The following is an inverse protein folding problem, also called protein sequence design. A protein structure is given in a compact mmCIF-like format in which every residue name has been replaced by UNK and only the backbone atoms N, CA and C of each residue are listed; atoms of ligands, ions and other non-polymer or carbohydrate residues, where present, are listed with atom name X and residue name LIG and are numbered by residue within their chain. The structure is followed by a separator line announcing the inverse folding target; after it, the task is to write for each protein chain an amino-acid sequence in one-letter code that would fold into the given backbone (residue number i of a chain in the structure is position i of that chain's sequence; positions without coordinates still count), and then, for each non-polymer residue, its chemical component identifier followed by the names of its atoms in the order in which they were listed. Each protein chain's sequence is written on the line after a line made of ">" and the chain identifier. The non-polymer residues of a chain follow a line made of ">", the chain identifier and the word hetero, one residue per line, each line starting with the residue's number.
data_IF_107599638004
#
_entry.id   IF_107599638004
#
_cell.length_a   1.000
_cell.length_b   1.000
_cell.length_c   1.000
_cell.angle_alpha   90.00
_cell.angle_beta   90.00
_cell.angle_gamma   90.00
#
_symmetry.space_group_name_H-M   'P 1'
#
loop_
_entity.id
_entity.type
_entity.pdbx_description
1 polymer ?
#
# COMPACT_ATOMS: atom_id res chain seq x y z
N UNK A 1 42.35 -24.09 157.90
CA UNK A 1 41.26 -23.95 157.13
C UNK A 1 40.08 -22.71 156.69
N UNK A 2 39.64 -21.90 157.71
CA UNK A 2 38.55 -20.79 157.39
C UNK A 2 38.90 -20.10 156.14
N UNK A 3 40.60 -19.06 156.65
CA UNK A 3 41.49 -18.46 155.63
C UNK A 3 41.46 -19.22 153.84
N UNK A 4 42.00 -20.21 153.91
CA UNK A 4 42.17 -20.93 152.82
C UNK A 4 40.86 -21.45 152.38
N UNK A 5 39.30 -21.64 152.74
CA UNK A 5 37.92 -21.15 152.38
C UNK A 5 38.03 -19.87 151.78
N UNK A 6 38.19 -19.15 152.89
CA UNK A 6 37.65 -17.88 152.23
C UNK A 6 38.93 -17.34 150.99
N UNK A 7 39.74 -17.93 150.93
CA UNK A 7 40.51 -17.34 149.45
C UNK A 7 40.17 -18.38 148.58
N UNK A 8 39.65 -19.10 148.50
CA UNK A 8 39.28 -20.08 147.41
C UNK A 8 37.99 -19.97 146.80
N UNK A 9 37.48 -19.49 147.71
CA UNK A 9 35.70 -18.48 147.29
C UNK A 9 36.28 -17.51 146.41
N UNK A 10 37.51 -16.49 146.65
CA UNK A 10 37.59 -14.95 146.14
C UNK A 10 38.15 -15.53 144.46
N UNK A 11 38.64 -16.72 144.40
CA UNK A 11 39.35 -17.20 143.54
C UNK A 11 38.45 -17.43 142.72
N UNK A 12 37.48 -18.32 142.98
CA UNK A 12 35.93 -18.77 142.64
C UNK A 12 35.18 -17.82 142.03
N UNK A 13 35.04 -16.86 143.00
CA UNK A 13 34.56 -15.59 142.58
C UNK A 13 35.04 -14.50 141.32
N UNK A 14 35.87 -14.34 140.93
CA UNK A 14 36.92 -13.94 140.19
C UNK A 14 36.94 -14.66 138.99
N UNK A 15 37.09 -15.90 138.78
CA UNK A 15 37.31 -16.99 137.89
C UNK A 15 35.87 -16.86 137.24
N UNK A 16 34.71 -17.24 137.93
CA UNK A 16 33.12 -17.88 137.82
C UNK A 16 33.19 -16.30 137.04
N UNK A 17 33.70 -14.99 137.12
CA UNK A 17 33.28 -12.98 136.37
C UNK A 17 34.08 -13.27 135.02
N UNK A 18 35.58 -13.76 135.07
CA UNK A 18 36.17 -13.87 133.85
C UNK A 18 35.34 -14.63 133.01
N UNK A 19 35.26 -15.70 133.18
CA UNK A 19 34.54 -16.75 132.39
C UNK A 19 32.98 -16.71 131.98
N UNK A 20 32.48 -16.04 132.78
CA UNK A 20 31.36 -15.01 132.52
C UNK A 20 31.34 -13.73 131.50
N UNK A 21 31.85 -13.56 131.57
CA UNK A 21 32.75 -12.00 130.65
C UNK A 21 33.16 -12.88 129.43
N UNK A 22 33.93 -13.57 129.69
CA UNK A 22 34.77 -13.82 127.84
C UNK A 22 33.14 -14.57 127.40
N UNK A 23 32.46 -15.40 127.94
CA UNK A 23 31.29 -16.00 127.53
C UNK A 23 30.23 -14.67 126.53
N UNK A 24 30.04 -13.51 127.30
CA UNK A 24 29.59 -12.24 126.90
C UNK A 24 30.33 -11.70 125.62
N UNK A 25 31.85 -11.88 125.63
CA UNK A 25 32.58 -11.25 124.75
C UNK A 25 32.47 -12.00 123.63
N UNK A 26 32.45 -13.55 123.75
CA UNK A 26 32.26 -14.83 122.47
C UNK A 26 30.84 -14.60 121.35
N UNK A 27 30.08 -14.17 122.56
CA UNK A 27 28.61 -14.24 122.10
C UNK A 27 28.63 -12.70 121.28
N UNK A 28 28.92 -11.34 121.91
CA UNK A 28 29.04 -10.40 121.03
C UNK A 28 30.24 -10.37 119.35
N UNK A 29 30.94 -11.40 119.71
CA UNK A 29 31.84 -11.82 118.71
C UNK A 29 30.69 -12.43 117.77
N UNK A 30 30.55 -13.51 117.92
CA UNK A 30 29.43 -14.57 117.12
C UNK A 30 28.48 -13.84 116.69
N UNK A 31 27.85 -12.99 117.45
CA UNK A 31 26.76 -11.52 116.91
C UNK A 31 27.12 -11.10 115.70
N UNK A 32 28.53 -10.29 115.88
CA UNK A 32 29.21 -9.43 114.65
C UNK A 32 29.62 -10.48 113.73
N UNK A 33 30.22 -11.54 113.67
CA UNK A 33 30.72 -12.14 112.46
C UNK A 33 28.98 -12.58 112.27
N UNK A 34 27.68 -13.15 113.07
CA UNK A 34 27.15 -13.24 111.61
C UNK A 34 26.48 -12.04 111.02
N UNK A 35 26.29 -10.78 111.59
CA UNK A 35 25.98 -9.91 110.82
C UNK A 35 27.08 -9.74 109.47
N UNK A 36 28.25 -10.18 109.88
CA UNK A 36 29.42 -9.80 108.98
C UNK A 36 29.06 -10.48 107.80
N UNK A 37 28.57 -11.73 107.75
CA UNK A 37 28.49 -12.56 106.81
C UNK A 37 27.24 -12.40 105.86
N UNK A 38 25.90 -12.09 107.09
CA UNK A 38 24.60 -11.83 106.13
C UNK A 38 24.53 -10.45 105.58
N UNK A 39 25.58 -9.24 106.06
CA UNK A 39 25.79 -8.28 104.87
C UNK A 39 26.92 -8.53 103.64
N UNK A 40 27.77 -9.82 103.93
CA UNK A 40 28.57 -10.36 102.77
C UNK A 40 27.65 -10.79 101.58
N UNK A 41 26.64 -11.38 102.39
CA UNK A 41 25.90 -12.58 101.38
C UNK A 41 25.10 -11.38 100.54
N UNK A 42 24.36 -10.78 101.33
CA UNK A 42 23.09 -10.27 100.95
C UNK A 42 23.55 -8.63 99.74
N UNK A 43 25.08 -8.67 100.07
CA UNK A 43 26.23 -7.61 98.93
C UNK A 43 26.23 -8.66 97.57
N UNK A 44 26.39 -9.71 97.99
CA UNK A 44 27.21 -10.78 97.18
C UNK A 44 25.79 -11.63 96.25
N UNK A 45 24.76 -11.51 96.62
CA UNK A 45 23.28 -11.33 95.79
C UNK A 45 22.97 -10.11 95.40
N UNK A 46 22.95 -8.84 95.46
CA UNK A 46 22.85 -7.29 94.93
C UNK A 46 23.98 -7.48 94.03
N UNK A 47 25.14 -7.75 93.62
CA UNK A 47 26.04 -7.93 92.75
C UNK A 47 25.72 -8.85 91.45
N UNK A 48 25.43 -10.13 92.06
CA UNK A 48 25.36 -10.91 91.04
C UNK A 48 23.79 -10.64 90.57
N UNK A 49 22.74 -10.08 90.97
CA UNK A 49 21.55 -9.02 90.04
C UNK A 49 21.55 -8.34 89.56
N UNK A 50 23.20 -7.56 89.83
CA UNK A 50 23.23 -6.09 88.99
C UNK A 50 23.91 -6.88 87.70
N UNK A 51 24.69 -8.01 88.04
CA UNK A 51 25.70 -8.64 86.63
C UNK A 51 24.60 -8.75 85.92
N UNK A 52 23.59 -10.48 86.26
CA UNK A 52 22.43 -10.19 85.42
C UNK A 52 21.78 -9.12 84.89
N UNK A 53 21.14 -8.13 85.35
CA UNK A 53 20.16 -7.54 85.18
C UNK A 53 21.17 -6.66 83.53
N UNK A 54 22.93 -6.28 84.19
CA UNK A 54 23.37 -5.63 82.98
C UNK A 54 23.52 -6.53 81.29
N UNK A 55 23.37 -7.58 81.98
CA UNK A 55 23.62 -8.79 80.71
C UNK A 55 22.51 -8.83 79.77
N UNK A 56 21.28 -8.90 80.38
CA UNK A 56 20.09 -8.16 79.84
C UNK A 56 20.14 -7.20 79.27
N UNK A 57 20.39 -6.04 79.80
CA UNK A 57 20.33 -4.95 78.99
C UNK A 57 21.25 -4.72 77.81
N UNK A 58 22.23 -5.15 77.56
CA UNK A 58 23.31 -5.66 76.76
C UNK A 58 22.79 -6.26 75.65
N UNK A 59 22.41 -7.88 76.19
CA UNK A 59 21.28 -7.79 74.74
C UNK A 59 20.34 -7.13 74.10
N UNK A 60 19.45 -6.57 75.28
CA UNK A 60 18.23 -5.91 74.57
C UNK A 60 18.70 -4.65 73.76
N UNK A 61 19.81 -3.79 73.76
CA UNK A 61 20.24 -3.34 73.26
C UNK A 61 21.04 -3.76 71.53
N UNK A 62 21.74 -4.50 71.83
CA UNK A 62 21.99 -5.53 70.65
C UNK A 62 20.34 -5.58 69.68
N UNK A 63 19.90 -6.14 70.17
CA UNK A 63 18.22 -6.13 69.65
C UNK A 63 17.65 -5.35 69.24
N UNK A 64 18.07 -4.19 69.63
CA UNK A 64 17.46 -2.90 69.55
C UNK A 64 17.70 -2.10 68.37
N UNK A 65 19.40 -2.49 68.00
CA UNK A 65 19.98 -2.20 67.15
C UNK A 65 19.88 -3.08 65.55
N UNK A 66 20.34 -4.36 66.26
CA UNK A 66 19.69 -5.24 64.89
C UNK A 66 18.45 -4.73 63.96
N UNK A 67 17.65 -4.40 64.99
CA UNK A 67 16.09 -4.07 64.62
C UNK A 67 15.74 -2.63 63.67
N UNK A 68 16.70 -1.75 64.52
CA UNK A 68 17.58 0.11 63.45
C UNK A 68 17.80 -0.79 62.12
N UNK A 69 18.65 -1.40 62.43
CA UNK A 69 19.26 -1.83 61.25
C UNK A 69 18.38 -2.34 60.25
N UNK A 70 17.99 -3.59 60.26
CA UNK A 70 16.48 -3.46 59.47
C UNK A 70 15.36 -3.22 58.98
N UNK A 71 14.92 -2.64 60.11
CA UNK A 71 14.23 -1.06 59.49
C UNK A 71 14.80 -0.07 58.37
N UNK A 72 16.03 0.15 59.01
CA UNK A 72 16.41 1.14 58.00
C UNK A 72 16.71 0.29 56.60
N UNK A 73 17.11 -0.89 56.30
CA UNK A 73 16.33 -1.71 55.10
C UNK A 73 15.36 -1.87 54.40
N UNK A 74 14.80 -1.98 55.04
CA UNK A 74 13.59 -1.99 55.00
C UNK A 74 12.79 -0.89 53.95
N UNK A 75 12.95 0.19 54.71
CA UNK A 75 12.59 1.66 54.27
C UNK A 75 13.30 1.80 52.87
N UNK A 76 14.55 1.51 52.74
CA UNK A 76 15.20 1.95 51.70
C UNK A 76 15.25 0.86 50.55
N UNK A 77 14.08 -0.45 50.78
CA UNK A 77 13.71 -0.95 49.58
C UNK A 77 12.11 -1.01 49.22
N UNK A 78 11.68 0.00 50.36
CA UNK A 78 10.18 0.39 50.28
C UNK A 78 9.97 1.56 48.90
N UNK A 79 11.08 2.35 49.50
CA UNK A 79 11.60 3.80 48.49
C UNK A 79 12.17 3.56 46.72
N UNK A 80 12.97 1.58 46.53
CA UNK A 80 13.21 1.56 46.02
C UNK A 80 11.96 0.90 44.89
N UNK A 81 11.41 0.07 45.51
CA UNK A 81 9.95 0.03 44.76
C UNK A 81 9.17 1.01 44.61
N UNK A 82 8.74 1.85 45.34
CA UNK A 82 7.68 3.00 45.16
C UNK A 82 8.28 3.60 43.81
N UNK A 83 9.62 3.82 43.51
CA UNK A 83 10.89 4.29 42.21
C UNK A 83 10.12 3.56 41.22
N UNK A 84 10.21 2.26 41.42
CA UNK A 84 10.34 1.20 40.44
C UNK A 84 8.39 1.27 39.74
N UNK A 85 7.40 1.56 40.82
CA UNK A 85 6.16 1.49 40.40
C UNK A 85 5.66 2.73 39.73
N UNK A 86 6.57 3.92 40.34
CA UNK A 86 6.19 5.19 39.60
C UNK A 86 6.67 5.52 38.11
N UNK A 87 8.00 4.59 37.59
CA UNK A 87 8.67 4.51 36.39
C UNK A 87 7.70 3.24 35.48
N UNK A 88 6.94 2.42 35.82
CA UNK A 88 6.41 1.42 35.07
C UNK A 88 4.97 2.08 34.93
N UNK A 89 4.76 3.19 36.11
CA UNK A 89 3.21 3.44 35.54
C UNK A 89 3.49 4.35 34.50
N UNK A 90 4.24 5.66 34.04
CA UNK A 90 5.14 6.20 33.16
C UNK A 90 5.22 5.65 31.69
N UNK A 91 5.93 4.45 32.22
CA UNK A 91 5.95 3.14 30.60
C UNK A 91 4.40 3.43 29.90
N UNK A 92 3.37 2.86 30.93
CA UNK A 92 2.63 2.06 30.68
C UNK A 92 1.48 3.61 30.04
N UNK A 93 1.41 4.70 30.80
CA UNK A 93 0.85 5.52 29.82
C UNK A 93 1.58 6.00 28.55
N UNK A 94 2.73 5.84 28.65
CA UNK A 94 3.50 6.28 27.16
C UNK A 94 3.05 4.84 25.88
N UNK A 95 3.09 3.78 26.63
CA UNK A 95 2.71 2.94 25.42
C UNK A 95 1.20 2.68 25.65
N UNK A 96 0.17 3.21 26.77
CA UNK A 96 -1.31 3.13 26.40
C UNK A 96 -1.49 4.64 25.16
N UNK A 97 -0.50 5.61 25.05
CA UNK A 97 -0.16 7.09 24.03
C UNK A 97 -0.23 6.31 22.55
N UNK A 98 0.89 5.72 22.75
CA UNK A 98 1.41 4.93 21.48
C UNK A 98 0.48 4.20 20.99
N UNK A 99 -0.75 2.98 21.65
CA UNK A 99 -1.03 2.25 20.81
C UNK A 99 -2.32 2.97 20.19
N UNK A 100 -2.87 4.10 21.17
CA UNK A 100 -4.17 5.18 20.82
C UNK A 100 -3.73 5.72 19.65
N UNK A 101 -2.05 6.49 18.84
CA UNK A 101 -1.80 6.57 18.21
C UNK A 101 -1.18 5.93 16.45
N UNK A 102 -1.32 5.04 17.04
CA UNK A 102 -0.88 3.92 15.82
C UNK A 102 -2.44 2.80 15.79
N UNK A 103 -3.49 3.18 16.66
CA UNK A 103 -4.63 3.08 16.27
C UNK A 103 -5.74 3.86 15.25
N UNK A 104 -5.47 5.45 15.48
CA UNK A 104 -6.04 6.18 14.94
C UNK A 104 -4.91 6.48 13.28
N UNK A 105 -3.77 5.93 13.33
CA UNK A 105 -3.00 5.95 11.86
C UNK A 105 -3.15 5.07 11.04
N UNK A 106 -3.46 3.96 11.80
CA UNK A 106 -4.35 2.65 11.06
C UNK A 106 -5.49 2.89 10.37
N UNK A 107 -6.24 3.53 10.99
CA UNK A 107 -7.94 3.73 10.92
C UNK A 107 -7.32 4.70 9.79
N UNK A 108 -6.93 5.85 10.05
CA UNK A 108 -6.93 6.99 8.42
C UNK A 108 -6.18 6.26 7.29
N UNK A 109 -5.00 5.70 7.94
CA UNK A 109 -4.31 4.49 6.65
C UNK A 109 -5.38 3.88 5.72
N UNK A 110 -6.13 3.02 6.12
CA UNK A 110 -7.30 2.35 5.73
C UNK A 110 -8.59 3.18 5.09
N UNK A 111 -8.59 4.05 6.01
CA UNK A 111 -9.36 5.36 5.05
C UNK A 111 -8.91 5.73 3.54
N UNK A 112 -7.56 6.33 3.81
CA UNK A 112 -7.03 6.66 2.42
C UNK A 112 -6.65 5.28 1.28
N UNK A 113 -6.52 4.44 1.70
CA UNK A 113 -6.31 3.42 1.03
C UNK A 113 -7.59 3.18 0.55
N UNK A 114 -9.10 2.89 0.98
CA UNK A 114 -10.34 2.92 0.49
C UNK A 114 -10.20 3.78 -0.90
N UNK A 115 -10.32 4.83 -0.62
CA UNK A 115 -10.58 6.19 -1.13
C UNK A 115 -9.86 6.12 -2.57
N UNK A 116 -8.20 5.85 -2.18
CA UNK A 116 -7.52 5.49 -3.80
C UNK A 116 -8.05 3.93 -4.60
N UNK A 117 -8.31 2.89 -3.52
CA UNK A 117 -8.97 2.08 -4.43
C UNK A 117 -9.91 2.79 -5.37
N UNK A 118 -11.22 3.23 -4.58
CA UNK A 118 -12.31 3.93 -5.37
C UNK A 118 -11.98 4.71 -6.44
N UNK A 119 -11.10 5.82 -6.38
CA UNK A 119 -10.52 6.18 -6.96
C UNK A 119 -10.43 5.73 -8.60
N UNK A 120 -9.03 4.55 -8.25
CA UNK A 120 -8.56 3.47 -9.17
C UNK A 120 -9.65 2.73 -10.07
N UNK A 121 -11.08 2.24 -9.19
CA UNK A 121 -11.78 1.76 -10.07
C UNK A 121 -13.00 2.75 -10.97
N UNK A 122 -12.39 4.30 -10.73
CA UNK A 122 -13.54 4.81 -11.52
C UNK A 122 -12.68 5.27 -12.46
N UNK A 123 -11.25 5.44 -12.29
CA UNK A 123 -10.02 5.44 -13.15
C UNK A 123 -10.54 4.60 -14.95
N UNK A 124 -10.31 3.25 -14.07
CA UNK A 124 -9.98 1.81 -14.52
C UNK A 124 -11.49 2.06 -15.89
N UNK A 125 -12.67 2.18 -14.88
CA UNK A 125 -14.14 2.12 -15.68
C UNK A 125 -14.54 3.44 -16.62
N UNK A 126 -13.45 4.97 -16.75
CA UNK A 126 -12.87 5.36 -17.75
C UNK A 126 -12.73 5.30 -18.28
N UNK A 127 -11.69 4.41 -18.80
CA UNK A 127 -9.97 4.05 -19.53
C UNK A 127 -11.20 3.06 -20.20
N UNK A 128 -12.19 1.98 -19.64
CA UNK A 128 -12.99 0.82 -20.67
C UNK A 128 -13.61 1.72 -20.89
N UNK A 129 -14.50 2.60 -20.25
CA UNK A 129 -15.61 3.07 -21.25
C UNK A 129 -15.13 3.98 -22.85
N UNK A 130 -13.47 4.30 -22.94
CA UNK A 130 -12.70 5.46 -23.54
C UNK A 130 -12.37 3.88 -24.61
N UNK A 131 -11.96 3.00 -24.39
CA UNK A 131 -11.59 1.91 -25.19
C UNK A 131 -12.79 1.24 -26.02
N UNK A 132 -14.19 1.05 -25.54
CA UNK A 132 -15.40 0.88 -25.87
C UNK A 132 -15.70 2.18 -27.01
N UNK A 133 -15.98 3.13 -26.86
CA UNK A 133 -15.72 4.40 -27.88
C UNK A 133 -14.46 4.22 -29.03
N UNK A 134 -13.63 3.91 -28.91
CA UNK A 134 -12.49 3.78 -29.63
C UNK A 134 -12.56 3.07 -30.63
N UNK A 135 -13.44 1.33 -30.04
CA UNK A 135 -13.56 -0.01 -30.59
C UNK A 135 -15.10 0.93 -31.71
N UNK A 136 -15.78 1.20 -31.22
CA UNK A 136 -17.24 1.41 -31.87
C UNK A 136 -16.68 2.54 -33.11
N UNK A 137 -15.75 3.55 -32.33
CA UNK A 137 -15.71 4.67 -33.70
C UNK A 137 -14.77 3.46 -35.10
N UNK A 138 -13.73 2.55 -34.56
CA UNK A 138 -12.94 1.29 -35.53
C UNK A 138 -14.00 1.05 -36.08
N UNK A 139 -15.14 0.40 -35.95
CA UNK A 139 -16.15 -0.56 -36.42
C UNK A 139 -17.05 0.65 -37.18
N UNK A 140 -16.98 1.76 -37.06
CA UNK A 140 -17.78 3.07 -38.13
C UNK A 140 -16.96 3.50 -39.30
N UNK A 141 -15.33 3.24 -38.86
CA UNK A 141 -14.31 3.13 -39.98
C UNK A 141 -14.49 2.73 -40.84
N UNK A 142 -14.18 1.12 -40.40
CA UNK A 142 -14.44 0.05 -41.30
C UNK A 142 -15.89 0.33 -42.43
N UNK A 143 -17.16 0.53 -41.72
CA UNK A 143 -18.62 0.33 -42.55
C UNK A 143 -18.02 1.97 -43.23
N UNK A 144 -17.68 2.77 -43.22
CA UNK A 144 -17.45 3.93 -43.86
C UNK A 144 -16.43 3.64 -45.26
N UNK A 145 -15.02 3.01 -44.74
CA UNK A 145 -14.53 2.34 -46.46
C UNK A 145 -15.37 1.26 -47.06
N UNK A 146 -15.62 0.29 -46.22
CA UNK A 146 -16.58 -0.81 -47.22
C UNK A 146 -17.48 -0.28 -48.24
N UNK A 147 -18.12 0.72 -47.41
CA UNK A 147 -19.13 1.94 -48.33
C UNK A 147 -18.73 2.54 -49.44
N UNK A 148 -17.75 3.49 -49.45
CA UNK A 148 -16.64 3.74 -50.26
C UNK A 148 -15.96 3.11 -51.26
N UNK A 149 -15.52 1.69 -51.12
CA UNK A 149 -14.58 0.62 -52.09
C UNK A 149 -15.99 0.50 -52.95
N UNK A 150 -17.59 0.04 -52.26
CA UNK A 150 -18.72 -0.25 -53.01
C UNK A 150 -18.71 0.89 -53.88
N UNK A 151 -18.82 2.22 -53.84
CA UNK A 151 -19.03 3.65 -54.73
C UNK A 151 -18.06 3.80 -55.55
N UNK A 152 -16.82 3.23 -55.59
CA UNK A 152 -15.71 3.54 -55.61
C UNK A 152 -16.22 2.03 -57.46
N UNK A 153 -16.32 0.67 -56.91
CA UNK A 153 -16.41 -0.42 -57.62
C UNK A 153 -17.29 0.12 -58.75
N UNK A 154 -18.73 1.01 -58.41
CA UNK A 154 -19.64 1.07 -59.15
C UNK A 154 -19.17 2.42 -59.88
N UNK A 155 -18.01 3.65 -59.80
CA UNK A 155 -17.66 4.41 -60.78
C UNK A 155 -16.85 3.75 -61.58
N UNK A 156 -16.01 2.92 -61.41
CA UNK A 156 -15.25 2.06 -61.88
C UNK A 156 -16.12 1.32 -63.40
N UNK A 157 -17.13 0.88 -62.61
CA UNK A 157 -18.01 0.17 -63.61
C UNK A 157 -18.38 0.99 -64.74
N UNK A 158 -19.17 2.04 -64.40
CA UNK A 158 -19.63 3.46 -65.26
C UNK A 158 -18.74 3.59 -65.84
N UNK A 159 -17.30 4.15 -65.76
CA UNK A 159 -16.08 4.13 -66.38
C UNK A 159 -15.96 2.99 -67.39
N UNK A 160 -15.94 1.82 -67.24
CA UNK A 160 -15.98 0.67 -67.89
C UNK A 160 -17.18 0.85 -69.51
N UNK A 161 -18.34 1.02 -68.22
CA UNK A 161 -19.73 1.22 -69.83
C UNK A 161 -19.02 2.27 -70.71
N UNK A 162 -18.66 3.59 -70.05
CA UNK A 162 -18.56 4.70 -70.71
C UNK A 162 -17.84 4.52 -72.05
N UNK A 163 -16.20 3.90 -71.61
CA UNK A 163 -14.83 3.31 -72.33
C UNK A 163 -15.65 2.72 -73.31
N UNK A 164 -16.60 1.35 -73.40
CA UNK A 164 -16.98 0.51 -73.82
C UNK A 164 -17.80 1.40 -74.79
N UNK A 165 -18.74 1.70 -74.65
CA UNK A 165 -19.39 3.19 -75.59
C UNK A 165 -18.58 3.75 -76.14
N UNK A 166 -17.47 4.21 -75.91
CA UNK A 166 -16.48 5.22 -76.46
C UNK A 166 -15.89 4.50 -77.76
N UNK A 167 -15.53 3.20 -77.26
CA UNK A 167 -14.73 2.14 -78.58
C UNK A 167 -15.87 1.64 -79.27
N UNK A 168 -16.71 1.12 -79.31
CA UNK A 168 -18.12 0.70 -79.91
C UNK A 168 -18.10 2.19 -80.89
N UNK A 169 -18.05 2.95 -80.45
CA UNK A 169 -18.66 4.56 -81.14
C UNK A 169 -17.65 4.61 -82.29
N UNK A 170 -16.28 4.35 -81.90
CA UNK A 170 -15.03 4.39 -82.60
C UNK A 170 -14.33 3.46 -83.61
N UNK A 171 -15.33 2.39 -83.40
CA UNK A 171 -15.25 1.23 -84.06
C UNK A 171 -16.36 1.67 -85.72
N UNK A 172 -17.75 2.12 -84.61
CA UNK A 172 -18.60 2.56 -86.10
C UNK A 172 -17.92 3.46 -86.60
N UNK A 173 -17.28 4.25 -86.21
CA UNK A 173 -16.46 5.61 -87.09
C UNK A 173 -15.26 5.01 -88.06
N UNK A 174 -14.47 3.92 -87.84
CA UNK A 174 -13.27 3.46 -88.71
C UNK A 174 -14.01 2.56 -89.84
N UNK A 175 -15.51 2.01 -89.20
CA UNK A 175 -15.99 1.17 -90.32
C UNK A 175 -16.85 1.89 -91.25
N UNK A 176 -17.35 3.15 -91.02
CA UNK A 176 -17.72 4.45 -92.05
C UNK A 176 -16.71 4.98 -92.65
N UNK A 177 -15.64 5.02 -92.34
CA UNK A 177 -14.41 5.45 -92.58
C UNK A 177 -13.95 4.39 -94.13
N UNK A 178 -13.97 3.74 -93.76
CA UNK A 178 -13.44 2.01 -94.37
C UNK A 178 -14.83 2.41 -96.02
N UNK A 179 -15.86 2.31 -95.47
CA UNK A 179 -16.85 2.32 -96.27
C UNK A 179 -17.25 3.70 -96.77
N UNK A 180 -17.15 4.56 -96.81
CA UNK A 180 -16.54 6.27 -97.42
C UNK A 180 -15.26 5.78 -98.10
N UNK A 181 -14.00 5.00 -97.67
CA UNK A 181 -12.92 5.06 -98.54
C UNK A 181 -13.32 4.30 -99.66
N UNK A 182 -13.56 2.83 -99.25
CA UNK A 182 -14.21 2.01 -100.54
C UNK A 182 -15.01 2.82 -101.93
N UNK A 183 -15.98 3.54 -101.03
CA UNK A 183 -16.91 4.53 -102.03
C UNK A 183 -16.29 5.51 -102.76
N UNK A 184 -15.45 6.00 -102.24
CA UNK A 184 -14.74 7.13 -102.79
C UNK A 184 -13.59 6.55 -103.77
N UNK A 185 -13.10 4.93 -104.06
CA UNK A 185 -11.90 4.51 -104.57
C UNK A 185 -13.28 3.73 -105.85
N UNK A 186 -14.44 3.91 -105.53
CA UNK A 186 -15.48 3.11 -106.50
C UNK A 186 -15.94 4.08 -107.33
N UNK A 187 -15.96 5.30 -106.83
CA UNK A 187 -16.08 6.32 -107.84
C UNK A 187 -14.88 7.19 -108.26
N UNK A 188 -13.82 7.18 -107.87
CA UNK A 188 -12.32 7.15 -108.31
C UNK A 188 -12.08 5.83 -109.41
N UNK A 189 -12.90 5.05 -109.71
CA UNK A 189 -12.47 3.75 -110.54
C UNK A 189 -13.97 3.94 -111.53
N UNK A 190 -14.70 3.80 -111.41
CA UNK A 190 -15.89 4.35 -112.43
C UNK A 190 -16.23 5.79 -112.92
N UNK A 191 -15.37 6.74 -112.27
CA UNK A 191 -15.23 7.83 -113.28
C UNK A 191 -14.27 7.56 -114.61
N UNK A 192 -14.96 7.85 -115.68
CA UNK A 192 -14.05 7.44 -117.02
C UNK A 192 -12.50 7.90 -116.85
N UNK A 193 -11.47 7.58 -117.47
CA UNK A 193 -10.67 8.53 -117.08
C UNK A 193 -9.80 9.72 -118.37
N UNK A 194 -10.90 10.50 -117.43
CA UNK A 194 -10.74 11.84 -118.35
C UNK A 194 -9.49 12.05 -117.11
N UNK A 195 -8.78 13.01 -117.97
CA UNK A 195 -7.87 14.19 -116.76
C UNK A 195 -8.55 14.80 -116.57
N UNK A 196 -9.00 14.40 -115.08
CA UNK A 196 -9.86 15.89 -114.22
C UNK A 196 -9.23 16.93 -113.94
N UNK A 197 -8.21 17.05 -114.11
CA UNK A 197 -7.25 18.17 -114.36
C UNK A 197 -7.67 19.60 -115.22
N UNK A 198 -8.23 19.00 -116.34
CA UNK A 198 -8.15 19.68 -117.26
C UNK A 198 -10.20 20.13 -117.25
N UNK A 199 -11.03 19.52 -116.49
CA UNK A 199 -12.02 20.28 -116.26
C UNK A 199 -12.29 21.42 -115.77
N UNK A 200 -13.48 22.49 -115.77
CA UNK A 200 -13.71 23.09 -114.70
C UNK A 200 -14.57 22.44 -113.55
N UNK A 201 -14.19 23.47 -112.49
CA UNK A 201 -14.37 23.12 -110.98
C UNK A 201 -16.05 22.76 -111.21
N UNK A 202 -16.98 23.40 -112.14
CA UNK A 202 -18.20 23.34 -112.18
C UNK A 202 -18.63 21.80 -112.76
N UNK A 203 -17.37 21.55 -113.57
CA UNK A 203 -17.66 20.46 -114.88
C UNK A 203 -17.15 18.71 -113.73
N UNK A 204 -16.24 19.31 -112.92
CA UNK A 204 -15.57 18.61 -112.14
C UNK A 204 -16.78 17.78 -110.94
N UNK A 205 -17.22 18.71 -110.34
CA UNK A 205 -18.52 18.63 -109.88
C UNK A 205 -19.31 17.70 -110.62
N UNK A 206 -19.98 18.07 -111.94
CA UNK A 206 -21.51 17.34 -112.25
C UNK A 206 -20.76 15.75 -112.56
N UNK A 207 -19.63 15.62 -112.89
CA UNK A 207 -19.19 14.12 -113.34
C UNK A 207 -18.62 13.66 -112.60
N UNK A 208 -18.19 13.83 -111.17
CA UNK A 208 -18.40 13.42 -110.15
C UNK A 208 -19.62 13.33 -109.75
N UNK A 209 -20.48 14.08 -109.62
CA UNK A 209 -22.02 13.72 -108.67
C UNK A 209 -22.81 12.92 -109.61
N UNK A 210 -22.78 12.89 -110.75
CA UNK A 210 -23.25 11.55 -111.46
C UNK A 210 -22.78 10.25 -111.47
N UNK A 211 -21.16 10.22 -111.55
CA UNK A 211 -20.49 8.99 -110.86
C UNK A 211 -20.98 8.66 -109.05
N UNK A 212 -21.21 9.35 -108.14
CA UNK A 212 -21.82 8.93 -107.01
C UNK A 212 -23.21 8.83 -106.55
N UNK A 213 -23.74 9.37 -107.99
CA UNK A 213 -25.36 9.32 -107.65
C UNK A 213 -25.68 7.63 -108.61
N UNK A 214 -24.63 7.45 -109.42
CA UNK A 214 -24.97 5.87 -109.91
C UNK A 214 -24.42 4.88 -109.16
N UNK A 215 -23.37 4.99 -108.72
CA UNK A 215 -22.97 4.16 -107.55
C UNK A 215 -24.13 3.90 -105.77
N UNK A 216 -24.45 5.24 -106.06
CA UNK A 216 -25.23 5.20 -104.47
C UNK A 216 -26.67 4.58 -105.11
N UNK A 217 -26.74 4.92 -106.32
CA UNK A 217 -28.19 4.24 -106.93
C UNK A 217 -27.82 2.35 -107.25
N UNK A 218 -26.63 2.16 -107.47
CA UNK A 218 -25.98 0.54 -108.11
C UNK A 218 -26.23 -0.28 -106.22
N UNK A 219 -26.13 0.41 -105.26
CA UNK A 219 -25.81 -0.29 -104.16
C UNK A 219 -27.51 0.00 -103.15
N UNK A 220 -28.03 0.20 -103.41
CA UNK A 220 -29.89 0.19 -103.02
C UNK A 220 -30.33 -1.01 -102.72
N UNK A 221 -29.23 -2.22 -102.67
CA UNK A 221 -29.44 -3.57 -102.22
C UNK A 221 -28.26 -4.28 -100.17
N UNK A 222 -27.70 -2.94 -100.38
CA UNK A 222 -26.82 -3.52 -99.46
C UNK A 222 -27.80 -2.32 -98.03
N UNK A 223 -29.07 -2.36 -97.43
CA UNK A 223 -29.92 -1.56 -96.76
C UNK A 223 -29.40 -2.29 -95.14
N UNK A 224 -28.90 -3.12 -94.64
CA UNK A 224 -28.44 -3.53 -93.70
C UNK A 224 -27.09 -2.81 -92.74
N UNK A 225 -26.41 -2.03 -93.72
CA UNK A 225 -25.21 -1.70 -93.34
C UNK A 225 -25.02 -0.12 -92.69
N UNK A 226 -26.18 0.46 -93.50
CA UNK A 226 -25.92 2.26 -92.97
C UNK A 226 -27.37 2.24 -92.04
N UNK A 227 -28.01 1.59 -91.47
CA UNK A 227 -29.18 1.84 -90.43
C UNK A 227 -27.61 2.51 -88.92
N UNK A 228 -27.68 3.64 -88.87
CA UNK A 228 -27.16 4.30 -88.26
C UNK A 228 -28.26 4.85 -87.00
N UNK A 229 -28.93 4.16 -86.49
CA UNK A 229 -29.63 4.49 -85.63
C UNK A 229 -29.28 5.59 -84.21
N UNK A 230 -28.83 6.67 -84.15
CA UNK A 230 -29.04 7.67 -83.44
C UNK A 230 -29.93 7.30 -82.07
N UNK A 231 -29.70 5.93 -81.52
CA UNK A 231 -31.10 6.38 -80.44
C UNK A 231 -30.27 7.18 -79.57
N UNK A 232 -31.32 8.50 -79.23
CA UNK A 232 -31.57 9.40 -77.99
C UNK A 232 -30.60 8.87 -76.87
N UNK A 233 -29.76 9.62 -76.72
CA UNK A 233 -29.01 9.33 -74.87
C UNK A 233 -30.58 9.44 -73.84
N UNK A 234 -30.90 8.76 -72.94
CA UNK A 234 -31.54 9.06 -72.09
C UNK A 234 -30.54 9.70 -71.25
N UNK A 235 -30.99 11.23 -70.47
CA UNK A 235 -30.21 11.96 -69.55
C UNK A 235 -30.22 11.02 -67.90
#
# INVERSE_FOLDING_TARGET
>A
MLSEIANTMRIAGRVGYEVGRQIQVDRALNEWANYANSYRAERDEARSQRSYVKKQLEVSEQQADALRAQLARLKKEDEGLRAQVARLKKENEGLSADVLRLGKFKKDALIAMKAQIEESKADKASIDAGKRKATAALQQVELIKKTANEQLKQLVEKLNLQSNRLTATWARLTGAERVLGRLVSEVVDRAPNLQLEMLSDTQRRIVLLNAWTDVVKSKARYEPALKFTFEPLPI
#
